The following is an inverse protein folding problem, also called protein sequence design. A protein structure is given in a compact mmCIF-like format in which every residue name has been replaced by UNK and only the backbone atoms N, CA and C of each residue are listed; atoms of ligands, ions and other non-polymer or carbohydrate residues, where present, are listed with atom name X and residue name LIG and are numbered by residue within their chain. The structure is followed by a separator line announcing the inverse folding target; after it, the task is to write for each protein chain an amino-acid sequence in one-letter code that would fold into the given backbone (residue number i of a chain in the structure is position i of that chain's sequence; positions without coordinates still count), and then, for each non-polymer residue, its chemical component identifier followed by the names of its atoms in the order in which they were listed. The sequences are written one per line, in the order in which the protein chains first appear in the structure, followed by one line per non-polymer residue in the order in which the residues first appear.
data_IF_276653532679
#
_entry.id   IF_276653532679
#
_cell.length_a   1.000
_cell.length_b   1.000
_cell.length_c   1.000
_cell.angle_alpha   90.00
_cell.angle_beta   90.00
_cell.angle_gamma   90.00
#
_symmetry.space_group_name_H-M   'P 1'
#
loop_
_entity.id
_entity.type
_entity.pdbx_description
1 polymer ?
#
# COMPACT_ATOMS: atom_id res chain seq x y z
N UNK A 1 -67.34 -51.72 5.25
CA UNK A 1 -66.34 -50.65 6.09
C UNK A 1 -64.88 -50.38 5.15
N UNK A 2 -64.85 -50.01 4.37
CA UNK A 2 -63.56 -49.54 3.72
C UNK A 2 -63.02 -48.32 4.93
N UNK A 3 -61.69 -47.98 5.13
CA UNK A 3 -61.27 -47.53 5.95
C UNK A 3 -60.43 -46.77 5.25
N UNK A 4 -60.17 -45.54 4.81
CA UNK A 4 -59.42 -44.71 4.36
C UNK A 4 -58.64 -43.95 5.03
N UNK A 5 -56.91 -44.46 5.16
CA UNK A 5 -55.91 -43.49 5.99
C UNK A 5 -55.49 -42.87 4.73
N UNK A 6 -55.70 -41.43 5.03
CA UNK A 6 -55.27 -40.39 4.69
C UNK A 6 -53.81 -39.96 5.33
N UNK A 7 -52.47 -40.37 4.35
CA UNK A 7 -51.72 -39.48 4.62
C UNK A 7 -51.00 -38.17 4.38
N UNK A 8 -50.60 -37.74 5.86
CA UNK A 8 -50.49 -36.04 5.84
C UNK A 8 -48.88 -36.46 5.31
N UNK A 9 -48.41 -35.93 4.02
CA UNK A 9 -46.78 -35.61 3.89
C UNK A 9 -46.57 -34.19 4.44
N UNK A 10 -45.94 -34.54 5.72
CA UNK A 10 -45.05 -33.46 5.97
C UNK A 10 -43.85 -32.53 4.97
N UNK A 11 -44.07 -31.64 4.34
CA UNK A 11 -42.84 -31.14 3.64
C UNK A 11 -42.35 -30.07 5.11
N UNK A 12 -40.82 -30.50 5.04
CA UNK A 12 -40.02 -30.12 5.63
C UNK A 12 -39.63 -28.61 4.73
N UNK A 13 -39.66 -27.87 4.42
CA UNK A 13 -38.93 -27.05 3.85
C UNK A 13 -37.76 -26.41 4.75
N UNK A 14 -36.34 -27.18 4.45
CA UNK A 14 -35.16 -26.40 5.02
C UNK A 14 -35.24 -25.49 4.43
N UNK A 15 -34.91 -23.85 4.95
CA UNK A 15 -34.47 -23.22 5.25
C UNK A 15 -33.07 -23.19 4.85
N UNK A 16 -32.34 -23.02 3.84
CA UNK A 16 -31.01 -22.65 4.15
C UNK A 16 -30.46 -21.09 4.22
N UNK A 17 -30.60 -21.05 5.69
CA UNK A 17 -30.05 -19.88 5.73
C UNK A 17 -28.95 -19.57 5.15
N UNK A 18 -28.55 -18.57 4.05
CA UNK A 18 -26.95 -18.27 4.06
C UNK A 18 -26.54 -17.42 4.88
N UNK A 19 -25.82 -17.95 5.99
CA UNK A 19 -24.96 -17.35 6.81
C UNK A 19 -24.52 -16.18 6.52
N UNK A 20 -24.87 -14.67 6.61
CA UNK A 20 -23.75 -13.54 6.02
C UNK A 20 -23.16 -13.73 6.89
N UNK A 21 -21.96 -14.05 6.45
CA UNK A 21 -20.20 -13.75 6.87
C UNK A 21 -20.47 -12.54 7.25
N UNK A 22 -19.77 -11.86 8.12
CA UNK A 22 -19.36 -10.93 8.62
C UNK A 22 -18.61 -10.42 8.17
N UNK A 23 -18.18 -9.17 7.10
CA UNK A 23 -17.13 -8.38 6.58
C UNK A 23 -16.16 -8.53 7.61
N UNK A 24 -14.70 -8.71 6.95
CA UNK A 24 -13.46 -8.94 7.87
C UNK A 24 -12.99 -7.02 7.38
N UNK A 25 -12.85 -6.62 8.78
CA UNK A 25 -12.40 -4.84 9.01
C UNK A 25 -10.89 -4.70 8.88
N UNK A 26 -10.57 -4.08 7.64
CA UNK A 26 -8.90 -3.83 7.02
C UNK A 26 -8.62 -2.98 7.37
N UNK A 27 -7.71 -1.62 7.98
CA UNK A 27 -7.26 -0.25 8.14
C UNK A 27 -6.09 -0.17 7.05
N UNK A 28 -6.15 0.28 5.84
CA UNK A 28 -5.04 0.25 4.97
C UNK A 28 -4.77 1.71 5.61
N UNK A 29 -2.98 1.68 5.63
CA UNK A 29 -2.44 2.98 5.88
C UNK A 29 -1.76 3.49 4.29
N UNK A 30 -2.07 4.73 3.92
CA UNK A 30 -1.20 5.19 2.38
C UNK A 30 -0.04 5.89 2.98
N UNK A 31 0.71 5.95 1.79
CA UNK A 31 2.38 6.58 1.96
C UNK A 31 1.92 8.06 2.32
N UNK A 32 1.27 8.78 1.32
CA UNK A 32 1.23 10.38 1.12
C UNK A 32 -0.23 10.76 1.43
N UNK A 33 -0.30 11.92 1.44
CA UNK A 33 -1.84 12.59 1.25
C UNK A 33 -2.59 11.87 0.48
N UNK A 34 -3.86 12.07 0.09
CA UNK A 34 -4.80 11.75 -0.56
C UNK A 34 -4.53 12.19 -2.20
N UNK A 35 -4.00 11.89 -3.17
CA UNK A 35 -3.47 11.96 -4.48
C UNK A 35 -3.95 11.44 -4.92
N UNK A 36 -3.93 11.68 -6.59
CA UNK A 36 -4.18 10.64 -7.75
C UNK A 36 -3.04 9.56 -7.69
N UNK A 37 -2.43 8.73 -7.54
CA UNK A 37 -1.66 8.06 -7.37
C UNK A 37 -2.77 7.03 -6.46
N UNK A 38 -3.58 7.12 -5.69
CA UNK A 38 -3.80 6.26 -4.64
C UNK A 38 -5.29 6.27 -4.98
N UNK A 39 -6.06 6.86 -6.12
CA UNK A 39 -7.31 6.84 -6.57
C UNK A 39 -7.97 5.56 -6.79
N UNK A 40 -6.85 4.54 -7.27
CA UNK A 40 -7.60 2.72 -7.44
C UNK A 40 -7.87 2.19 -5.76
N UNK A 41 -7.68 2.92 -4.56
CA UNK A 41 -8.17 2.58 -3.32
C UNK A 41 -9.34 3.04 -3.04
N UNK A 42 -9.55 4.45 -3.45
CA UNK A 42 -10.85 4.85 -3.45
C UNK A 42 -11.71 4.37 -4.12
N UNK A 43 -11.33 4.47 -4.97
CA UNK A 43 -12.55 4.15 -6.61
C UNK A 43 -12.62 2.92 -5.52
N UNK A 44 -12.12 1.70 -5.29
CA UNK A 44 -12.86 0.57 -5.00
C UNK A 44 -13.97 0.18 -3.60
N UNK A 45 -13.38 1.26 -2.66
CA UNK A 45 -14.06 1.70 -2.20
C UNK A 45 -15.57 2.08 -2.23
N UNK A 46 -15.64 3.52 -2.76
CA UNK A 46 -16.70 3.88 -3.53
C UNK A 46 -17.85 3.27 -4.54
N UNK A 47 -16.62 2.24 -5.06
CA UNK A 47 -17.71 1.13 -6.04
C UNK A 47 -18.19 -0.74 -5.36
N UNK A 48 -17.59 -0.58 -3.87
CA UNK A 48 -18.07 -1.80 -2.97
C UNK A 48 -16.93 -2.79 -3.53
N UNK A 49 -15.94 -2.41 -4.44
CA UNK A 49 -15.12 -3.52 -4.97
C UNK A 49 -14.66 -4.21 -3.46
N UNK A 50 -14.25 -4.08 -2.08
CA UNK A 50 -13.95 -4.66 -1.12
C UNK A 50 -15.11 -5.57 -0.38
N UNK A 51 -16.18 -4.81 -0.50
CA UNK A 51 -17.32 -5.50 0.13
C UNK A 51 -17.92 -6.87 -0.82
N UNK A 52 -17.93 -6.96 -1.72
CA UNK A 52 -17.38 -7.84 -3.09
C UNK A 52 -17.08 -9.58 -2.58
N UNK A 53 -15.49 -8.80 -1.82
CA UNK A 53 -14.49 -9.60 -1.78
C UNK A 53 -14.65 -10.10 0.14
N UNK A 54 -15.78 -9.62 1.18
CA UNK A 54 -16.17 -9.35 2.10
C UNK A 54 -15.28 -8.83 3.08
N UNK A 55 -14.74 -7.54 3.00
CA UNK A 55 -14.32 -6.56 3.13
C UNK A 55 -14.66 -5.30 3.68
N UNK A 56 -14.43 -4.87 4.50
CA UNK A 56 -14.61 -3.45 5.21
C UNK A 56 -13.34 -2.44 5.60
N UNK A 57 -13.55 -1.86 4.43
CA UNK A 57 -12.01 -1.24 4.31
C UNK A 57 -12.27 -0.19 5.25
N UNK A 58 -11.49 0.29 5.82
CA UNK A 58 -10.92 2.02 6.15
C UNK A 58 -9.59 2.12 5.91
N UNK A 59 -9.46 3.73 5.10
CA UNK A 59 -8.46 3.90 4.23
C UNK A 59 -7.98 5.35 5.07
N UNK A 60 -6.53 5.24 5.94
CA UNK A 60 -6.68 6.65 5.76
C UNK A 60 -5.14 7.22 5.39
N UNK A 61 -5.53 8.44 4.92
CA UNK A 61 -4.50 9.14 4.21
C UNK A 61 -2.98 9.23 5.39
N UNK A 62 -1.74 9.24 4.47
CA UNK A 62 -0.57 9.33 4.72
C UNK A 62 -0.19 11.11 5.19
N UNK A 63 1.16 10.98 5.08
CA UNK A 63 1.59 12.53 4.75
C UNK A 63 3.05 12.38 4.94
N UNK A 64 4.09 13.87 5.63
CA UNK A 64 5.08 14.16 5.70
C UNK A 64 5.45 13.33 6.98
N UNK A 65 4.85 13.50 7.39
CA UNK A 65 5.10 12.79 9.29
C UNK A 65 4.66 11.60 9.84
N UNK A 66 4.43 11.09 8.62
CA UNK A 66 3.84 9.83 9.22
C UNK A 66 4.72 8.70 8.45
N UNK A 67 5.03 7.47 9.06
CA UNK A 67 5.72 6.57 8.87
C UNK A 67 4.94 5.39 8.16
N UNK A 68 4.49 4.91 7.40
CA UNK A 68 3.54 3.56 7.41
C UNK A 68 4.03 2.72 7.90
N UNK A 69 5.05 2.22 8.23
CA UNK A 69 6.06 1.14 8.51
C UNK A 69 5.51 1.36 10.03
N UNK A 70 5.45 2.26 10.42
CA UNK A 70 5.56 2.63 12.53
C UNK A 70 4.22 2.24 13.13
N UNK A 71 3.12 2.95 11.58
CA UNK A 71 1.56 2.57 12.12
C UNK A 71 1.27 1.23 12.16
N UNK A 72 1.69 0.42 11.08
CA UNK A 72 1.71 -0.57 10.84
C UNK A 72 1.79 -1.85 12.05
N UNK A 73 3.16 -1.76 12.08
CA UNK A 73 3.81 -1.93 13.67
C UNK A 73 3.40 -1.83 14.85
N UNK A 74 2.63 -1.00 14.80
CA UNK A 74 2.27 0.00 16.70
C UNK A 74 0.81 -1.09 16.07
N UNK A 75 0.27 -1.53 15.29
CA UNK A 75 -1.27 -2.19 15.25
C UNK A 75 -2.22 -0.63 14.71
N UNK A 76 -1.67 0.33 14.10
CA UNK A 76 -2.22 1.52 14.02
C UNK A 76 -3.41 0.90 12.31
N UNK A 77 -2.80 -0.22 11.62
CA UNK A 77 -3.53 -0.57 10.17
C UNK A 77 -2.84 -1.83 10.30
N UNK A 78 -3.29 -2.98 8.63
CA UNK A 78 -3.69 -3.74 9.30
C UNK A 78 -2.93 -4.51 7.76
N UNK A 79 -2.61 -3.22 6.98
CA UNK A 79 -2.02 -3.34 5.39
C UNK A 79 -1.96 -1.66 5.09
N UNK A 80 -0.82 -1.85 4.68
CA UNK A 80 0.57 -0.32 4.43
C UNK A 80 0.18 -0.09 2.79
N UNK A 81 0.41 0.95 1.70
CA UNK A 81 1.20 1.53 1.07
C UNK A 81 2.71 2.02 1.47
N UNK A 82 3.56 1.29 1.02
CA UNK A 82 4.98 1.92 1.52
C UNK A 82 5.78 2.07 -0.29
N UNK A 83 6.68 3.00 -0.07
CA UNK A 83 7.85 2.86 -1.38
C UNK A 83 8.92 1.50 -0.91
N UNK A 84 9.08 0.08 -2.01
CA UNK A 84 9.86 -0.93 -1.74
C UNK A 84 11.15 -0.55 -1.07
N UNK A 85 12.10 0.56 -1.26
CA UNK A 85 13.40 0.87 -0.83
C UNK A 85 13.11 0.85 0.84
N UNK A 86 12.09 1.59 1.35
CA UNK A 86 11.50 1.87 2.86
C UNK A 86 10.95 0.25 3.49
N UNK A 87 10.68 -0.17 2.51
CA UNK A 87 10.04 -1.70 2.98
C UNK A 87 11.25 -2.48 3.56
N UNK A 88 11.71 -2.54 2.49
CA UNK A 88 13.24 -3.46 2.69
C UNK A 88 13.88 -2.84 3.71
N UNK A 89 14.63 -1.49 3.74
CA UNK A 89 15.28 -1.18 5.13
C UNK A 89 14.66 -1.35 6.59
N UNK A 90 13.28 -1.55 6.36
CA UNK A 90 12.74 -2.03 7.61
C UNK A 90 12.81 -3.95 8.07
N UNK A 91 12.50 -4.29 6.57
CA UNK A 91 12.66 -5.42 6.95
C UNK A 91 14.32 -6.12 7.66
N UNK A 92 15.47 -5.63 6.59
CA UNK A 92 16.50 -5.47 7.22
C UNK A 92 16.54 -5.46 8.75
N UNK A 93 16.32 -4.88 9.32
CA UNK A 93 15.88 -4.17 10.96
C UNK A 93 14.80 -5.28 11.45
N UNK A 94 14.34 -6.12 11.11
CA UNK A 94 14.02 -7.31 11.62
C UNK A 94 12.17 -7.40 11.73
N UNK A 95 11.56 -5.89 10.54
CA UNK A 95 10.45 -5.48 10.88
C UNK A 95 9.76 -7.22 10.32
N UNK A 96 8.51 -7.61 10.90
CA UNK A 96 8.12 -8.73 10.33
C UNK A 96 6.68 -8.35 9.58
N UNK A 97 7.09 -7.66 8.14
CA UNK A 97 6.45 -7.54 6.65
C UNK A 97 6.47 -8.08 5.68
N UNK A 98 5.10 -8.53 5.22
CA UNK A 98 5.27 -9.32 3.58
C UNK A 98 4.73 -8.28 2.41
N UNK A 99 5.67 -8.55 1.60
CA UNK A 99 4.76 -7.51 0.04
C UNK A 99 3.79 -8.52 -0.25
N UNK A 100 2.43 -7.75 -0.56
CA UNK A 100 1.18 -8.47 -0.50
C UNK A 100 0.88 -8.17 -2.40
N UNK A 101 1.36 -6.96 -2.40
CA UNK A 101 0.80 -6.20 -4.03
C UNK A 101 1.50 -5.73 -4.31
N UNK A 102 2.27 -5.47 -5.47
CA UNK A 102 2.88 -4.43 -6.26
C UNK A 102 1.95 -3.87 -7.33
N UNK A 103 1.00 -2.78 -7.00
CA UNK A 103 0.35 -2.17 -8.47
C UNK A 103 1.24 -0.90 -9.09
N UNK A 104 2.80 -1.28 -9.36
CA UNK A 104 3.51 -0.14 -9.94
C UNK A 104 4.57 -1.21 -10.52
N UNK A 105 4.60 -1.29 -11.83
CA UNK A 105 5.97 -1.97 -11.78
C UNK A 105 7.46 -1.63 -12.02
N UNK A 106 7.88 -0.31 -11.84
CA UNK A 106 8.93 0.89 -11.95
C UNK A 106 8.61 2.42 -10.78
N UNK A 107 9.29 2.60 -10.41
CA UNK A 107 9.32 3.77 -9.72
C UNK A 107 9.39 4.97 -10.62
N UNK A 108 8.33 5.72 -10.32
CA UNK A 108 8.37 7.33 -10.66
C UNK A 108 9.39 8.20 -10.75
N UNK A 109 10.32 7.84 -9.37
CA UNK A 109 11.30 8.93 -9.13
C UNK A 109 12.02 9.10 -10.28
N UNK A 110 12.31 11.02 -10.28
CA UNK A 110 12.91 11.76 -11.35
C UNK A 110 13.51 12.93 -10.72
N UNK A 111 14.64 12.68 -11.16
CA UNK A 111 15.68 14.00 -10.80
C UNK A 111 15.70 15.52 -12.28
N UNK A 112 14.97 16.15 -11.52
CA UNK A 112 14.36 17.48 -12.07
C UNK A 112 15.41 18.75 -11.84
N UNK A 113 16.08 19.26 -13.26
CA UNK A 113 16.78 20.67 -12.61
C UNK A 113 16.19 21.41 -13.99
N UNK A 114 16.30 22.77 -13.75
CA UNK A 114 16.27 24.10 -14.31
C UNK A 114 17.82 23.85 -15.45
N UNK A 115 17.53 24.12 -16.68
CA UNK A 115 18.28 24.33 -17.92
C UNK A 115 19.13 25.10 -17.60
N UNK A 116 18.97 26.11 -16.80
CA UNK A 116 20.34 26.82 -16.86
C UNK A 116 21.54 26.69 -15.86
N UNK A 117 20.96 25.68 -15.40
CA UNK A 117 22.43 24.95 -14.16
C UNK A 117 22.87 23.79 -14.94
N UNK A 118 22.65 23.44 -16.25
CA UNK A 118 23.44 22.87 -17.36
C UNK A 118 23.82 21.31 -17.03
N UNK A 119 23.04 20.47 -15.89
CA UNK A 119 23.09 19.39 -15.25
C UNK A 119 22.30 18.52 -17.05
N UNK A 120 23.25 17.93 -17.31
CA UNK A 120 22.63 16.69 -18.53
C UNK A 120 23.11 15.24 -18.30
N UNK A 121 23.91 15.21 -17.30
CA UNK A 121 23.86 13.46 -16.69
C UNK A 121 24.37 13.62 -15.76
N UNK A 122 24.64 12.37 -14.38
CA UNK A 122 25.29 12.40 -13.60
C UNK A 122 26.94 12.88 -13.55
N UNK A 123 27.61 12.90 -14.23
CA UNK A 123 29.15 13.40 -14.25
C UNK A 123 28.95 15.00 -13.97
N UNK A 124 27.60 15.94 -13.98
CA UNK A 124 27.88 17.28 -14.23
C UNK A 124 27.40 17.43 -12.26
N UNK A 125 27.08 16.55 -11.32
CA UNK A 125 26.84 16.63 -10.31
C UNK A 125 27.95 17.12 -9.35
N UNK A 126 28.86 16.59 -9.29
CA UNK A 126 29.87 17.07 -8.94
C UNK A 126 30.10 18.47 -8.07
N UNK A 127 30.10 19.42 -6.77
CA UNK A 127 29.92 20.29 -6.96
C UNK A 127 28.74 21.11 -6.79
N UNK A 128 27.25 19.93 -7.05
CA UNK A 128 25.82 20.46 -6.84
C UNK A 128 25.19 20.00 -5.83
N UNK A 129 24.42 21.11 -5.65
CA UNK A 129 23.24 20.66 -4.40
C UNK A 129 21.74 20.05 -5.01
N UNK A 130 21.93 18.24 -5.00
CA UNK A 130 21.06 17.35 -5.32
C UNK A 130 19.95 17.32 -4.04
N UNK A 131 18.62 17.77 -4.51
CA UNK A 131 17.38 17.98 -3.52
C UNK A 131 16.65 16.39 -3.53
N UNK A 132 16.54 16.13 -2.26
CA UNK A 132 15.22 14.63 -2.35
C UNK A 132 14.59 14.95 -1.00
N UNK A 133 13.35 14.20 -1.28
CA UNK A 133 12.61 13.47 0.03
C UNK A 133 13.16 12.62 0.97
N UNK A 134 13.01 12.41 1.79
CA UNK A 134 13.45 11.42 2.87
C UNK A 134 12.21 10.59 2.75
N UNK A 135 12.20 9.82 3.93
CA UNK A 135 11.85 8.09 4.55
C UNK A 135 11.55 7.58 3.36
N UNK A 136 12.54 6.89 2.73
CA UNK A 136 12.77 6.01 1.65
C UNK A 136 13.03 6.74 0.34
N UNK A 137 12.69 7.81 -0.06
CA UNK A 137 13.21 8.28 -1.50
C UNK A 137 14.84 8.29 -1.48
N UNK A 138 15.00 8.80 -0.33
CA UNK A 138 16.63 9.04 -0.46
C UNK A 138 17.34 7.92 -0.40
N UNK A 139 17.50 6.33 -0.67
CA UNK A 139 17.39 5.67 -0.62
C UNK A 139 18.07 4.97 -2.05
N UNK A 140 17.08 5.21 -3.15
CA UNK A 140 17.84 5.14 -4.85
C UNK A 140 18.48 6.01 -4.93
N UNK A 141 18.58 7.25 -4.18
CA UNK A 141 19.52 8.29 -4.66
C UNK A 141 20.81 8.29 -4.74
N UNK A 142 20.94 8.06 -3.23
CA UNK A 142 22.49 7.39 -2.74
C UNK A 142 22.70 6.20 -2.89
N UNK A 143 22.07 5.38 -3.46
CA UNK A 143 22.51 4.21 -3.81
C UNK A 143 23.09 4.35 -4.97
N UNK A 144 22.17 5.51 -5.92
CA UNK A 144 22.36 5.83 -7.55
C UNK A 144 23.94 5.96 -7.36
N UNK A 145 24.03 7.52 -6.73
CA UNK A 145 25.36 8.27 -6.42
C UNK A 145 26.75 7.48 -5.79
N UNK A 146 25.86 6.20 -4.86
CA UNK A 146 27.77 5.22 -4.34
C UNK A 146 27.90 4.72 -5.50
N UNK A 147 26.94 4.16 -7.07
CA UNK A 147 27.32 3.22 -7.74
C UNK A 147 28.17 4.25 -8.58
N UNK A 148 28.43 5.68 -9.04
CA UNK A 148 29.07 6.45 -9.65
C UNK A 148 30.08 6.71 -8.86
N UNK A 149 30.21 6.36 -7.36
CA UNK A 149 31.35 6.69 -6.86
C UNK A 149 31.77 7.94 -6.50
N UNK A 150 30.57 8.65 -6.27
CA UNK A 150 30.29 9.98 -5.47
C UNK A 150 30.15 9.87 -3.55
N UNK A 151 30.32 10.50 -3.12
CA UNK A 151 30.55 10.50 -1.82
C UNK A 151 28.60 10.98 -1.06
N UNK A 152 27.94 10.48 -0.22
CA UNK A 152 26.83 10.47 0.24
C UNK A 152 26.74 11.06 1.81
N UNK A 153 27.99 10.88 2.11
CA UNK A 153 28.18 11.11 3.33
C UNK A 153 28.59 12.59 3.76
N UNK A 154 27.93 13.88 2.97
CA UNK A 154 28.31 15.41 2.82
C UNK A 154 29.77 15.61 3.02
N UNK A 155 30.75 14.91 2.69
CA UNK A 155 32.60 15.17 2.23
C UNK A 155 32.63 15.73 0.74
#
# INVERSE_FOLDING_TARGET
MKTVVKTIGLLALGAWGTLAQAADDVTLQLKWVTQAQFAGYYVALEQGFYEEEGLSVTIKPGGPDIAPVQVLLGGGADVMVDWLPSALAAREKGAPIVNIAQPFASSGLMLTCLKEHNINSPADFPGKTLGTWFFGNEIPLLSWMGKLGYATDGS
#
